data_IF_739485644601
#
_entry.id   IF_739485644601
#
_cell.length_a   1.000
_cell.length_b   1.000
_cell.length_c   1.000
_cell.angle_alpha   90.00
_cell.angle_beta   90.00
_cell.angle_gamma   90.00
#
_symmetry.space_group_name_H-M   'P 1'
#
loop_
_entity.id
_entity.type
_entity.pdbx_description
1 polymer ?
#
# COMPACT_ATOMS: atom_id res chain seq x y z
N UNK A 1 -2.88 11.28 -26.02
CA UNK A 1 -2.52 13.08 -25.67
C UNK A 1 -1.64 12.68 -24.74
N UNK A 2 -0.49 13.57 -24.56
CA UNK A 2 -0.05 14.51 -23.58
C UNK A 2 -0.55 15.29 -22.42
N UNK A 3 -0.93 14.89 -20.96
CA UNK A 3 -1.31 15.51 -20.23
C UNK A 3 0.09 15.67 -18.96
N UNK A 4 0.29 17.44 -19.07
CA UNK A 4 1.43 17.22 -18.43
C UNK A 4 1.91 19.02 -18.68
N UNK A 5 2.68 19.73 -18.55
CA UNK A 5 3.13 20.77 -19.01
C UNK A 5 4.38 21.08 -20.44
N UNK A 6 4.26 21.93 -21.32
CA UNK A 6 5.07 22.19 -22.10
C UNK A 6 6.19 23.54 -20.45
N UNK A 7 7.61 23.23 -20.18
CA UNK A 7 8.26 23.95 -19.45
C UNK A 7 8.71 25.31 -20.61
N UNK A 8 8.44 25.15 -21.52
CA UNK A 8 9.37 26.22 -22.52
C UNK A 8 8.32 27.65 -22.80
N UNK A 9 7.30 26.87 -22.99
CA UNK A 9 5.95 27.59 -23.47
C UNK A 9 5.12 28.10 -21.97
N UNK A 10 5.34 27.56 -20.94
CA UNK A 10 4.76 27.38 -19.72
C UNK A 10 3.09 26.45 -20.16
N UNK A 11 2.77 26.39 -21.01
CA UNK A 11 1.32 25.77 -21.73
C UNK A 11 1.55 24.59 -20.90
N UNK A 12 0.02 24.80 -20.63
CA UNK A 12 -0.47 23.31 -19.58
C UNK A 12 -1.37 22.53 -20.47
N UNK A 13 -1.36 21.12 -19.93
CA UNK A 13 -2.37 20.69 -20.49
C UNK A 13 -2.80 19.11 -19.42
N UNK A 14 -3.91 20.03 -19.29
CA UNK A 14 -4.98 18.82 -18.21
C UNK A 14 -6.25 18.59 -18.69
N UNK A 15 -6.69 18.25 -17.35
CA UNK A 15 -8.41 17.76 -17.45
C UNK A 15 -8.89 18.90 -16.44
N UNK A 16 -10.40 18.89 -17.37
CA UNK A 16 -11.62 20.19 -16.65
C UNK A 16 -12.55 18.91 -16.18
N UNK A 17 -13.53 19.09 -15.83
CA UNK A 17 -14.77 18.66 -15.55
C UNK A 17 -15.84 19.44 -16.22
N UNK A 18 -16.99 18.65 -17.17
CA UNK A 18 -17.75 19.32 -17.51
C UNK A 18 -19.04 20.03 -16.07
N UNK A 19 -19.92 21.03 -16.54
CA UNK A 19 -20.40 21.69 -15.55
C UNK A 19 -21.52 20.87 -15.28
N UNK A 20 -22.36 19.78 -16.29
CA UNK A 20 -22.74 18.38 -15.55
C UNK A 20 -22.71 17.74 -16.59
N UNK A 21 -24.11 16.67 -16.22
CA UNK A 21 -23.62 15.28 -17.08
C UNK A 21 -24.07 16.01 -18.77
N UNK A 22 -24.89 16.62 -18.86
CA UNK A 22 -25.58 17.65 -20.00
C UNK A 22 -25.61 18.82 -20.22
N UNK A 23 -24.00 19.57 -19.99
CA UNK A 23 -23.74 20.87 -20.11
C UNK A 23 -22.04 20.52 -20.29
N UNK A 24 -21.42 20.40 -21.18
CA UNK A 24 -19.82 20.31 -21.77
C UNK A 24 -18.98 21.61 -21.10
N UNK A 25 -20.05 22.72 -20.60
CA UNK A 25 -18.94 23.92 -20.39
C UNK A 25 -17.97 23.16 -19.65
N UNK A 26 -17.21 24.49 -19.12
CA UNK A 26 -15.58 24.17 -17.62
C UNK A 26 -16.74 24.34 -16.24
N UNK A 27 -16.90 23.44 -15.73
CA UNK A 27 -17.04 22.63 -14.51
C UNK A 27 -15.72 23.27 -13.58
N UNK A 28 -15.97 22.83 -12.22
CA UNK A 28 -15.71 22.94 -11.04
C UNK A 28 -14.65 22.45 -10.58
N UNK A 29 -14.11 20.88 -11.22
CA UNK A 29 -13.15 19.87 -10.80
C UNK A 29 -12.10 20.13 -12.27
N UNK A 30 -10.91 20.17 -11.85
CA UNK A 30 -9.77 19.93 -12.58
C UNK A 30 -8.26 19.07 -12.18
N UNK A 31 -7.61 18.51 -12.75
CA UNK A 31 -6.50 17.85 -12.61
C UNK A 31 -5.26 18.30 -13.24
N UNK A 32 -4.40 19.07 -12.36
CA UNK A 32 -3.55 19.99 -12.89
C UNK A 32 -1.58 18.99 -12.32
N UNK A 33 -0.88 19.20 -13.19
CA UNK A 33 0.44 18.90 -12.70
C UNK A 33 1.02 20.30 -12.02
N UNK A 34 1.39 19.44 -10.79
CA UNK A 34 2.33 20.32 -10.24
C UNK A 34 4.15 19.82 -10.39
N UNK A 35 5.13 21.25 -11.08
CA UNK A 35 6.28 20.59 -11.31
C UNK A 35 7.00 20.82 -10.04
N UNK A 36 6.56 21.66 -9.10
CA UNK A 36 8.34 22.00 -8.23
C UNK A 36 7.95 20.29 -7.39
N UNK A 37 9.36 20.66 -6.71
CA UNK A 37 9.83 19.37 -6.01
C UNK A 37 10.01 18.28 -6.70
N UNK A 38 9.22 17.02 -6.74
CA UNK A 38 8.97 16.50 -7.60
C UNK A 38 7.60 16.37 -7.92
N UNK A 39 7.87 16.23 -9.32
CA UNK A 39 6.45 16.40 -10.17
C UNK A 39 5.48 15.49 -9.76
N UNK A 40 4.19 16.42 -9.52
CA UNK A 40 3.13 15.49 -9.25
C UNK A 40 1.71 15.53 -9.55
N UNK A 41 0.53 14.43 -9.85
CA UNK A 41 -0.94 15.61 -10.36
C UNK A 41 -1.91 15.73 -8.86
N UNK A 42 -2.53 16.77 -8.75
CA UNK A 42 -2.94 16.99 -7.86
C UNK A 42 -4.53 17.35 -8.23
N UNK A 43 -6.06 17.00 -7.82
CA UNK A 43 -6.92 17.17 -8.34
C UNK A 43 -7.33 18.32 -7.61
N UNK A 44 -8.56 19.06 -8.27
CA UNK A 44 -8.81 20.30 -7.40
C UNK A 44 -10.46 20.56 -7.25
N UNK A 45 -11.20 20.97 -6.33
CA UNK A 45 -12.39 21.22 -6.71
C UNK A 45 -12.47 23.13 -6.42
N UNK A 46 -11.91 23.82 -7.72
CA UNK A 46 -12.18 25.71 -7.61
C UNK A 46 -10.43 25.21 -7.35
N UNK A 47 -9.63 26.30 -5.83
CA UNK A 47 -8.38 26.25 -5.50
C UNK A 47 -8.25 25.05 -4.49
N UNK A 48 -8.87 24.00 -4.13
CA UNK A 48 -8.99 23.15 -2.66
C UNK A 48 -8.73 21.76 -3.41
N UNK A 49 -7.33 21.59 -3.38
CA UNK A 49 -7.06 20.06 -3.59
C UNK A 49 -7.83 19.22 -2.87
N UNK A 50 -7.89 18.08 -3.51
CA UNK A 50 -8.76 17.09 -2.58
C UNK A 50 -8.52 15.73 -3.00
N UNK A 51 -7.39 15.55 -4.17
CA UNK A 51 -6.54 13.99 -4.26
C UNK A 51 -5.10 14.58 -4.58
N UNK A 52 -4.06 13.78 -4.50
CA UNK A 52 -3.02 13.99 -4.82
C UNK A 52 -2.62 12.44 -5.82
N UNK A 53 -2.00 12.56 -6.44
CA UNK A 53 -1.02 11.18 -7.18
C UNK A 53 0.13 10.89 -7.16
N UNK A 54 0.82 9.75 -6.69
CA UNK A 54 2.09 9.59 -6.20
C UNK A 54 2.86 10.26 -7.08
N UNK A 55 4.22 10.90 -6.00
CA UNK A 55 5.26 11.82 -7.13
C UNK A 55 6.16 10.78 -8.17
N UNK A 56 6.34 11.59 -9.10
CA UNK A 56 7.23 10.82 -9.98
C UNK A 56 8.83 10.29 -9.35
N UNK A 57 9.27 8.87 -9.43
CA UNK A 57 8.90 8.15 -10.74
C UNK A 57 7.71 7.56 -10.55
N UNK A 58 6.46 7.50 -11.49
CA UNK A 58 5.27 6.57 -11.20
C UNK A 58 5.58 5.59 -11.85
N UNK A 59 5.36 4.21 -11.08
CA UNK A 59 5.66 2.95 -11.44
C UNK A 59 5.04 2.86 -12.61
N UNK A 60 5.90 2.01 -13.94
CA UNK A 60 4.79 1.37 -14.91
C UNK A 60 4.18 -0.10 -14.49
N UNK A 61 3.05 0.30 -13.79
CA UNK A 61 2.81 -0.85 -13.76
C UNK A 61 0.91 -0.67 -13.95
N UNK A 62 0.64 -1.37 -15.19
CA UNK A 62 -0.67 -2.03 -15.65
C UNK A 62 -1.00 -2.64 -16.24
N UNK A 63 -1.78 -3.56 -16.16
CA UNK A 63 -1.74 -4.96 -17.47
C UNK A 63 -3.19 -4.66 -18.36
N UNK A 64 -3.39 -3.15 -18.50
CA UNK A 64 -3.98 -2.99 -19.46
C UNK A 64 -3.89 -1.08 -20.36
N UNK A 65 -2.80 -0.84 -20.57
CA UNK A 65 -2.45 -0.21 -21.29
C UNK A 65 -0.37 0.19 -20.81
N UNK A 66 0.15 0.57 -21.96
CA UNK A 66 1.35 1.35 -22.13
C UNK A 66 1.60 2.85 -20.89
N UNK A 67 2.35 2.92 -19.79
CA UNK A 67 2.28 4.01 -19.50
C UNK A 67 3.65 4.90 -19.87
N UNK A 68 3.99 5.66 -20.32
CA UNK A 68 5.51 6.54 -20.64
C UNK A 68 5.15 7.84 -20.02
N UNK A 69 6.28 8.07 -19.11
CA UNK A 69 6.49 9.47 -18.62
C UNK A 69 7.37 10.28 -19.03
N UNK A 70 7.81 11.60 -18.99
CA UNK A 70 8.62 12.02 -19.58
C UNK A 70 8.50 13.18 -18.84
N UNK A 71 9.81 13.41 -17.98
CA UNK A 71 10.38 14.56 -17.28
C UNK A 71 11.97 15.10 -17.63
N UNK A 72 11.60 16.25 -18.74
CA UNK A 72 13.48 16.68 -19.50
C UNK A 72 13.07 18.18 -19.17
N UNK A 73 14.34 18.68 -19.55
CA UNK A 73 14.32 20.14 -19.98
C UNK A 73 13.30 20.66 -20.16
N UNK A 74 12.44 20.46 -21.63
CA UNK A 74 11.64 20.55 -22.31
C UNK A 74 10.04 20.44 -22.07
N UNK A 75 9.86 19.54 -21.40
CA UNK A 75 8.79 19.32 -21.31
C UNK A 75 8.62 17.79 -20.36
N UNK A 76 7.15 18.33 -19.26
CA UNK A 76 6.72 17.37 -18.16
C UNK A 76 5.39 16.37 -18.54
N UNK A 77 5.24 15.41 -19.33
CA UNK A 77 3.56 14.69 -19.60
C UNK A 77 4.04 13.86 -19.12
N UNK A 78 2.70 13.01 -18.54
CA UNK A 78 2.07 11.85 -18.65
C UNK A 78 1.25 11.32 -19.93
N UNK A 79 1.44 9.84 -20.70
CA UNK A 79 1.07 9.63 -21.97
C UNK A 79 0.80 8.03 -21.41
N UNK A 80 -0.27 7.50 -22.16
CA UNK A 80 -0.75 6.42 -21.66
C UNK A 80 -1.24 5.86 -23.35
N UNK A 81 -0.05 4.61 -23.89
CA UNK A 81 -0.19 4.08 -25.70
C UNK A 81 -1.47 2.96 -25.13
N UNK A 82 -2.54 2.81 -25.92
CA UNK A 82 -3.12 1.58 -25.75
C UNK A 82 -3.04 0.78 -27.17
N UNK A 83 -2.20 -0.49 -26.76
CA UNK A 83 -2.01 -1.39 -28.08
C UNK A 83 -2.83 -1.76 -28.53
N UNK A 84 -2.47 -1.85 -29.96
CA UNK A 84 -3.76 -2.71 -31.21
C UNK A 84 -5.01 -3.34 -30.94
N UNK A 85 -4.53 -4.48 -30.05
CA UNK A 85 -4.99 -5.07 -29.37
C UNK A 85 -6.35 -4.97 -27.93
N UNK A 86 -6.16 -3.66 -27.36
CA UNK A 86 -6.52 -3.89 -26.37
C UNK A 86 -8.06 -2.97 -26.94
N UNK A 87 -8.91 -2.93 -25.66
CA UNK A 87 -10.05 -2.26 -25.44
C UNK A 87 -9.67 -0.64 -25.76
N UNK A 88 -10.51 0.09 -26.33
CA UNK A 88 -10.37 1.54 -26.16
C UNK A 88 -10.46 2.35 -24.48
N UNK A 89 -9.36 2.86 -23.88
CA UNK A 89 -9.80 3.53 -23.05
C UNK A 89 -9.35 5.00 -22.67
N UNK A 90 -10.68 5.27 -21.79
CA UNK A 90 -10.30 7.26 -21.52
C UNK A 90 -10.20 7.56 -19.94
N UNK A 91 -9.03 8.27 -20.19
CA UNK A 91 -9.65 8.88 -18.63
C UNK A 91 -10.03 10.03 -18.94
N UNK A 92 -11.18 10.66 -17.31
CA UNK A 92 -12.06 11.98 -17.48
C UNK A 92 -11.89 11.92 -16.51
N UNK A 93 -11.76 13.95 -15.69
CA UNK A 93 -12.24 14.06 -14.73
C UNK A 93 -13.97 14.24 -14.59
N UNK A 94 -14.73 13.77 -13.89
CA UNK A 94 -16.36 13.50 -14.37
C UNK A 94 -16.87 15.11 -13.23
N UNK A 95 -18.13 15.24 -13.88
CA UNK A 95 -18.71 16.81 -13.24
C UNK A 95 -18.89 16.44 -11.25
N UNK A 96 -18.65 15.22 -10.87
CA UNK A 96 -18.77 15.03 -9.70
C UNK A 96 -17.93 14.88 -8.95
N UNK A 97 -16.34 15.15 -9.58
CA UNK A 97 -15.23 14.95 -8.96
C UNK A 97 -14.62 14.07 -8.76
N UNK A 98 -14.69 13.28 -9.69
CA UNK A 98 -13.98 11.59 -9.72
C UNK A 98 -13.01 11.36 -10.98
N UNK A 99 -11.89 11.35 -10.81
CA UNK A 99 -10.90 10.97 -12.04
C UNK A 99 -10.98 9.17 -12.26
N UNK A 100 -12.19 9.08 -13.20
CA UNK A 100 -12.78 7.91 -14.10
C UNK A 100 -11.82 7.17 -15.03
N UNK A 101 -11.17 5.85 -14.93
CA UNK A 101 -11.16 5.29 -16.59
C UNK A 101 -11.98 4.71 -16.68
N UNK A 102 -12.58 4.45 -17.81
CA UNK A 102 -13.25 4.06 -18.71
C UNK A 102 -13.01 3.52 -19.76
N UNK A 103 -13.56 1.92 -20.13
CA UNK A 103 -12.99 0.82 -20.83
C UNK A 103 -14.70 0.82 -22.01
N UNK A 104 -14.47 0.92 -22.92
CA UNK A 104 -15.23 0.39 -24.08
C UNK A 104 -15.37 -0.67 -24.26
N UNK A 105 -16.88 -1.20 -23.85
CA UNK A 105 -16.92 -2.60 -23.71
C UNK A 105 -18.02 -2.83 -25.45
N UNK A 106 -17.02 -3.08 -26.63
CA UNK A 106 -17.54 -3.24 -27.94
C UNK A 106 -18.95 -4.32 -27.92
N UNK A 107 -18.99 -5.48 -27.00
CA UNK A 107 -19.89 -6.43 -27.11
C UNK A 107 -21.11 -5.78 -26.68
N UNK A 108 -21.08 -4.81 -25.71
CA UNK A 108 -22.59 -4.15 -24.66
C UNK A 108 -22.60 -2.69 -25.89
N UNK A 109 -21.87 -2.23 -26.31
CA UNK A 109 -21.74 -1.07 -27.00
C UNK A 109 -21.94 0.44 -26.18
N UNK A 110 -20.92 0.26 -24.90
CA UNK A 110 -21.38 1.36 -23.58
C UNK A 110 -19.48 1.24 -23.44
N UNK A 111 -19.69 2.32 -22.53
CA UNK A 111 -18.24 2.94 -21.44
C UNK A 111 -18.30 2.21 -20.43
N UNK A 112 -17.49 1.50 -20.03
CA UNK A 112 -17.71 0.89 -18.47
C UNK A 112 -16.40 1.46 -17.27
N UNK A 113 -17.27 1.80 -16.08
CA UNK A 113 -16.07 2.05 -15.37
C UNK A 113 -14.79 1.23 -14.79
N UNK A 114 -13.56 1.33 -15.23
CA UNK A 114 -12.78 0.54 -14.64
C UNK A 114 -12.12 0.81 -13.44
N UNK A 115 -12.33 1.48 -13.04
CA UNK A 115 -11.68 2.76 -12.10
C UNK A 115 -11.86 3.96 -12.03
N UNK A 116 -11.49 4.52 -10.56
CA UNK A 116 -11.87 5.69 -10.39
C UNK A 116 -10.97 6.14 -8.85
N UNK A 117 -11.14 7.39 -9.03
CA UNK A 117 -10.60 7.90 -7.39
C UNK A 117 -11.04 9.64 -7.27
N UNK A 118 -11.25 10.12 -5.88
CA UNK A 118 -11.22 9.03 -4.61
C UNK A 118 -11.88 7.52 -4.57
N UNK A 119 -11.31 6.59 -4.21
CA UNK A 119 -12.55 5.44 -3.98
C UNK A 119 -12.14 4.97 -2.47
N UNK A 120 -11.41 5.38 -1.85
CA UNK A 120 -11.30 5.33 -0.54
C UNK A 120 -11.39 6.29 0.51
N UNK A 121 -11.33 6.29 1.96
CA UNK A 121 -11.06 7.61 2.80
C UNK A 121 -9.97 8.39 2.42
N UNK A 122 -8.98 7.38 2.68
CA UNK A 122 -7.76 8.04 2.78
C UNK A 122 -7.31 8.61 1.56
N UNK A 123 -7.91 8.51 0.45
CA UNK A 123 -7.82 9.12 -1.01
C UNK A 123 -7.79 10.65 -0.80
N UNK A 124 -8.66 10.92 0.44
CA UNK A 124 -9.05 12.40 -0.23
C UNK A 124 -7.60 13.18 0.35
N UNK A 125 -7.13 14.30 -0.26
CA UNK A 125 -6.10 14.60 0.37
C UNK A 125 -5.94 16.02 1.81
N UNK A 126 -4.86 15.28 2.59
CA UNK A 126 -4.91 16.17 4.09
C UNK A 126 -5.62 15.67 4.81
N UNK A 127 -6.80 13.79 4.48
CA UNK A 127 -7.18 13.62 5.44
C UNK A 127 -6.93 13.80 7.31
N UNK A 128 -5.17 13.20 7.68
CA UNK A 128 -5.00 13.31 8.10
C UNK A 128 -3.69 14.46 8.33
N UNK A 129 -3.51 15.08 9.61
CA UNK A 129 -2.94 16.09 9.73
C UNK A 129 -0.84 15.97 9.32
N UNK A 130 -0.97 17.01 9.51
CA UNK A 130 0.91 17.10 9.29
C UNK A 130 1.60 16.02 10.47
N UNK A 131 2.84 15.24 9.66
CA UNK A 131 3.21 14.67 10.50
C UNK A 131 2.48 12.86 10.34
N UNK A 132 1.78 12.95 9.89
CA UNK A 132 1.15 11.61 10.62
C UNK A 132 0.74 10.88 9.23
N UNK A 133 0.02 9.66 9.06
CA UNK A 133 -0.59 8.87 7.78
C UNK A 133 -1.29 8.50 8.47
N UNK A 134 -2.54 8.07 7.23
CA UNK A 134 -3.74 7.94 7.00
C UNK A 134 -3.33 6.09 6.37
N UNK A 135 -3.88 5.20 7.27
CA UNK A 135 -4.26 3.95 7.09
C UNK A 135 -6.19 3.48 6.71
N UNK A 136 -6.22 2.96 5.39
CA UNK A 136 -7.56 2.74 5.16
C UNK A 136 -8.04 1.38 6.37
N UNK A 137 -8.74 1.90 7.57
CA UNK A 137 -8.47 0.45 8.35
C UNK A 137 -10.65 0.40 8.05
N UNK A 138 -10.69 -1.00 8.96
CA UNK A 138 -11.84 -1.04 8.60
C UNK A 138 -12.92 -0.05 9.57
N UNK A 139 -14.51 0.36 8.73
CA UNK A 139 -15.31 1.61 9.02
C UNK A 139 -14.90 1.93 10.92
N UNK A 140 -14.73 0.49 12.15
CA UNK A 140 -14.72 1.12 12.68
C UNK A 140 -13.46 1.64 13.93
N UNK A 141 -12.03 1.60 13.20
CA UNK A 141 -11.14 2.04 13.84
C UNK A 141 -11.04 3.82 13.13
N UNK A 142 -10.13 4.62 13.56
CA UNK A 142 -9.75 5.59 13.00
C UNK A 142 -8.45 5.74 12.21
N UNK A 143 -8.46 5.99 11.21
CA UNK A 143 -8.07 6.13 9.51
C UNK A 143 -6.91 6.72 10.17
N UNK A 144 -6.55 7.73 11.44
CA UNK A 144 -4.98 8.20 11.56
C UNK A 144 -4.10 7.98 12.36
N UNK A 145 -2.92 7.96 11.98
CA UNK A 145 -1.71 7.15 13.20
C UNK A 145 -0.52 8.48 13.10
N UNK A 146 0.09 8.74 14.22
CA UNK A 146 1.04 9.36 13.88
C UNK A 146 2.39 8.54 13.38
N UNK A 147 3.22 9.49 12.49
CA UNK A 147 4.85 8.89 12.33
C UNK A 147 5.52 8.37 13.29
N UNK A 148 6.67 7.38 12.99
CA UNK A 148 7.66 6.98 14.20
C UNK A 148 8.09 8.40 15.36
N UNK A 149 8.02 8.31 16.02
CA UNK A 149 8.49 9.25 16.63
C UNK A 149 7.57 10.52 17.27
N UNK A 150 6.71 10.41 16.39
CA UNK A 150 5.87 11.41 17.26
C UNK A 150 4.36 11.02 17.37
N UNK A 151 3.78 12.51 18.17
CA UNK A 151 2.65 12.01 19.24
C UNK A 151 1.35 12.97 18.51
N UNK A 152 0.23 12.73 18.87
CA UNK A 152 -0.62 13.62 18.65
C UNK A 152 -1.20 14.86 19.18
N UNK A 153 -1.05 16.07 18.24
CA UNK A 153 -0.69 17.36 19.18
C UNK A 153 -1.84 18.11 19.58
N UNK A 154 -2.82 17.68 19.65
CA UNK A 154 -4.16 17.62 20.42
C UNK A 154 -4.63 15.91 20.51
N UNK A 155 -4.10 15.47 22.18
CA UNK A 155 -4.65 14.48 22.27
C UNK A 155 -6.29 14.33 22.22
N UNK A 156 -6.99 15.34 22.91
CA UNK A 156 -8.69 15.33 23.04
C UNK A 156 -9.25 15.30 21.98
N UNK A 157 -8.65 15.77 20.63
CA UNK A 157 -9.43 16.04 19.49
C UNK A 157 -8.86 14.46 18.75
N UNK A 158 -7.99 14.49 18.87
CA UNK A 158 -7.17 12.46 18.80
C UNK A 158 -8.28 11.35 19.42
N UNK A 159 -8.91 11.70 20.51
CA UNK A 159 -9.53 10.44 20.85
C UNK A 159 -10.90 10.83 20.22
N UNK A 160 -11.28 12.02 20.04
CA UNK A 160 -12.67 12.18 19.22
C UNK A 160 -12.56 11.46 17.80
N UNK A 161 -11.38 11.20 17.23
CA UNK A 161 -11.29 10.43 15.48
C UNK A 161 -11.20 11.66 14.60
N UNK A 162 -10.49 12.93 15.29
CA UNK A 162 -10.20 14.06 14.67
C UNK A 162 -8.32 13.99 14.47
N UNK A 163 -7.50 14.03 13.85
CA UNK A 163 -6.64 14.15 13.36
C UNK A 163 -5.67 15.30 12.74
N UNK A 164 -6.97 16.06 12.21
CA UNK A 164 -6.54 17.30 11.07
C UNK A 164 -5.36 18.06 12.21
N UNK A 165 -5.04 18.30 13.42
CA UNK A 165 -3.98 18.98 13.77
C UNK A 165 -2.57 18.55 13.62
N UNK A 166 -2.88 17.09 13.40
CA UNK A 166 -1.46 16.03 12.90
C UNK A 166 -0.59 15.74 13.99
N UNK A 167 0.21 15.71 14.19
CA UNK A 167 1.43 15.14 15.62
C UNK A 167 2.41 15.94 15.26
N UNK A 168 3.11 15.95 16.87
CA UNK A 168 4.29 16.54 17.28
C UNK A 168 5.64 15.52 17.56
N UNK A 169 6.67 16.19 17.38
CA UNK A 169 7.85 14.83 17.59
C UNK A 169 7.59 15.02 19.54
N UNK A 170 7.60 13.27 20.13
CA UNK A 170 7.80 13.04 21.05
C UNK A 170 9.08 13.70 21.78
N UNK A 171 9.09 13.73 23.10
CA UNK A 171 10.28 14.14 23.96
C UNK A 171 11.32 15.75 23.24
N UNK A 172 10.37 16.48 22.23
CA UNK A 172 11.17 17.66 22.15
C UNK A 172 12.19 18.65 22.48
N UNK A 173 11.58 18.35 23.95
CA UNK A 173 12.60 19.35 24.93
C UNK A 173 14.01 18.68 25.68
N UNK A 174 13.93 16.88 25.50
CA UNK A 174 14.71 16.71 26.17
C UNK A 174 15.38 15.63 25.27
N UNK A 175 15.09 15.31 23.59
CA UNK A 175 16.36 14.22 22.89
C UNK A 175 16.04 15.39 21.85
N UNK A 176 17.10 15.39 21.33
CA UNK A 176 17.71 16.01 19.64
C UNK A 176 17.90 14.93 18.98
N UNK A 177 17.10 15.37 17.57
CA UNK A 177 17.65 14.51 16.56
C UNK A 177 18.57 15.16 15.06
N UNK A 178 19.52 15.92 15.76
CA UNK A 178 20.71 16.50 15.17
C UNK A 178 22.02 16.04 15.91
N UNK A 179 22.37 15.18 15.91
CA UNK A 179 24.14 14.63 16.42
C UNK A 179 23.82 14.45 17.53
N UNK A 180 22.85 13.48 18.25
CA UNK A 180 22.81 12.55 19.04
C UNK A 180 22.40 11.62 19.20
N UNK A 181 22.91 10.78 18.59
CA UNK A 181 22.79 9.19 18.10
C UNK A 181 21.24 8.96 17.44
N UNK A 182 20.79 10.04 17.12
CA UNK A 182 19.60 9.55 16.19
C UNK A 182 19.51 8.83 14.71
N UNK A 183 18.83 8.57 14.22
CA UNK A 183 18.74 7.73 13.07
C UNK A 183 17.00 8.06 12.26
N UNK A 184 17.00 6.48 11.07
CA UNK A 184 16.01 6.23 10.85
C UNK A 184 15.04 5.39 11.05
N UNK A 185 13.63 5.07 10.94
CA UNK A 185 12.96 4.31 11.13
C UNK A 185 11.96 4.17 9.93
N UNK A 186 12.09 2.85 9.24
CA UNK A 186 11.34 2.77 7.86
C UNK A 186 9.80 2.68 8.32
N UNK A 187 8.83 3.41 7.27
CA UNK A 187 7.55 3.10 7.31
C UNK A 187 7.34 2.71 5.79
N UNK A 188 6.99 1.00 5.77
CA UNK A 188 6.95 0.60 4.71
C UNK A 188 5.41 0.85 4.00
N UNK A 189 5.61 0.55 2.42
CA UNK A 189 4.10 0.67 1.59
C UNK A 189 3.30 1.72 1.67
N UNK A 190 3.73 2.94 1.97
CA UNK A 190 3.33 4.19 1.78
C UNK A 190 3.33 4.79 0.48
N UNK A 191 2.22 5.29 -0.02
CA UNK A 191 2.26 6.72 -0.69
C UNK A 191 3.20 7.53 0.15
N UNK A 192 4.20 8.13 -1.00
CA UNK A 192 5.07 8.92 0.13
C UNK A 192 4.14 10.40 0.05
N UNK A 193 4.96 11.41 0.77
CA UNK A 193 4.55 12.82 1.74
C UNK A 193 4.30 13.40 0.23
N UNK A 194 3.29 14.29 -0.10
CA UNK A 194 3.49 15.17 -0.91
C UNK A 194 4.74 16.46 -0.77
N UNK A 195 5.56 15.40 -2.22
CA UNK A 195 6.66 15.91 -2.69
C UNK A 195 6.33 17.64 -3.20
N UNK A 196 5.92 18.17 -3.42
CA UNK A 196 5.75 19.77 -3.71
C UNK A 196 7.24 20.40 -3.35
N UNK A 197 7.56 20.04 -2.38
CA UNK A 197 8.80 20.90 -1.44
C UNK A 197 9.74 19.82 -1.00
N UNK A 198 9.90 18.99 -1.98
CA UNK A 198 10.70 17.80 -1.30
C UNK A 198 11.44 18.01 -2.32
N UNK A 199 13.30 17.86 -1.99
CA UNK A 199 14.17 17.77 -2.74
C UNK A 199 15.19 16.40 -3.22
N UNK A 200 14.74 16.13 -5.13
CA UNK A 200 16.39 15.40 -5.50
C UNK A 200 17.36 15.64 -4.68
N UNK A 201 18.25 14.79 -4.48
CA UNK A 201 19.64 15.03 -4.33
C UNK A 201 20.63 14.59 -5.42
N UNK A 202 19.99 13.23 -5.77
CA UNK A 202 20.66 12.84 -6.85
C UNK A 202 19.93 11.55 -7.00
N UNK A 203 20.22 11.56 -8.64
CA UNK A 203 18.83 10.57 -9.61
C UNK A 203 19.81 8.65 -9.43
N UNK A 204 20.94 8.96 -8.93
CA UNK A 204 21.74 7.55 -9.00
C UNK A 204 22.67 7.70 -7.70
N UNK A 205 21.98 7.18 -6.74
CA UNK A 205 22.88 8.12 -5.17
C UNK A 205 21.98 6.18 -4.52
N UNK A 206 23.10 5.89 -3.93
CA UNK A 206 22.52 4.17 -2.97
C UNK A 206 21.93 4.42 -1.60
N UNK A 207 20.85 3.86 -1.59
CA UNK A 207 19.80 4.24 0.10
C UNK A 207 21.12 4.80 1.07
N UNK A 208 22.06 3.81 1.40
CA UNK A 208 23.16 4.41 2.13
C UNK A 208 23.76 5.68 2.28
N UNK A 209 24.10 6.03 0.66
CA UNK A 209 24.71 7.75 0.39
C UNK A 209 23.06 8.71 0.96
N UNK A 210 21.85 8.40 0.52
CA UNK A 210 20.64 8.98 1.14
C UNK A 210 20.55 9.36 2.42
N UNK A 211 21.22 7.98 2.64
CA UNK A 211 20.60 8.36 4.38
C UNK A 211 21.21 9.45 4.92
N UNK A 212 23.12 9.12 4.58
CA UNK A 212 23.97 10.14 5.33
C UNK A 212 23.90 11.28 4.79
N UNK A 213 23.29 12.00 3.46
CA UNK A 213 22.81 12.92 3.22
C UNK A 213 22.05 14.14 3.78
N UNK A 214 20.57 12.68 4.44
CA UNK A 214 19.60 13.57 5.16
C UNK A 214 20.49 13.86 6.78
N UNK A 215 20.68 12.68 6.98
CA UNK A 215 21.28 12.60 8.49
C UNK A 215 22.18 14.33 8.28
N UNK A 216 23.47 14.82 7.52
CA UNK A 216 24.19 15.61 7.56
C UNK A 216 23.69 17.00 7.61
N UNK A 217 21.91 17.20 7.32
CA UNK A 217 21.28 18.14 7.54
C UNK A 217 20.22 18.05 8.56
N UNK A 218 20.53 18.92 9.32
CA UNK A 218 19.44 18.59 10.71
C UNK A 218 18.09 19.11 10.57
N UNK A 219 17.61 19.79 9.61
CA UNK A 219 16.18 20.45 9.35
C UNK A 219 15.25 18.81 8.49
N UNK A 220 16.34 17.97 8.07
CA UNK A 220 15.99 16.75 7.07
C UNK A 220 14.99 15.73 7.96
N UNK A 221 13.99 15.76 8.05
CA UNK A 221 12.67 14.72 8.35
C UNK A 221 12.21 13.29 7.80
N UNK A 222 12.43 13.16 6.58
CA UNK A 222 12.87 12.02 6.22
C UNK A 222 13.39 11.85 4.62
N UNK A 223 13.65 10.40 3.68
CA UNK A 223 14.28 10.37 3.24
C UNK A 223 13.36 9.31 2.64
N UNK A 224 13.17 9.07 1.20
CA UNK A 224 13.30 7.80 0.03
C UNK A 224 14.13 7.56 -0.34
N UNK A 225 14.43 6.29 -0.68
CA UNK A 225 15.59 5.79 -1.93
C UNK A 225 14.38 4.77 -2.85
N UNK A 226 14.19 5.95 -4.14
CA UNK A 226 13.30 5.40 -5.47
C UNK A 226 14.27 4.89 -6.67
N UNK A 227 13.52 3.61 -6.77
CA UNK A 227 14.35 3.46 -7.93
C UNK A 227 13.66 4.29 -9.53
N UNK A 228 14.61 4.61 -10.33
CA UNK A 228 14.39 4.77 -11.55
C UNK A 228 14.81 4.39 -12.22
N UNK A 229 13.61 3.87 -13.42
CA UNK A 229 14.12 3.24 -14.94
C UNK A 229 15.52 3.63 -15.71
N UNK A 230 16.69 3.35 -15.43
CA UNK A 230 17.87 3.01 -16.53
C UNK A 230 18.44 4.20 -15.68
N UNK A 231 18.56 4.60 -14.61
CA UNK A 231 18.93 5.62 -13.72
C UNK A 231 19.39 5.28 -12.40
N UNK A 232 19.12 3.73 -12.10
CA UNK A 232 19.71 3.29 -10.69
C UNK A 232 18.50 4.30 -9.82
N UNK A 233 18.93 3.91 -8.19
CA UNK A 233 18.10 4.81 -7.44
C UNK A 233 17.87 6.14 -7.17
N UNK A 234 17.58 6.74 -7.04
CA UNK A 234 17.24 8.26 -6.86
C UNK A 234 16.89 8.82 -5.16
N UNK A 235 17.56 9.51 -4.44
CA UNK A 235 17.30 10.26 -3.35
C UNK A 235 16.27 11.32 -3.22
N UNK A 236 15.21 11.01 -2.66
CA UNK A 236 14.56 11.81 -2.49
C UNK A 236 14.34 12.35 -0.68
N UNK A 237 14.01 13.97 -0.58
CA UNK A 237 14.34 14.18 1.00
C UNK A 237 13.35 15.18 0.94
N UNK A 238 13.10 14.93 2.05
CA UNK A 238 12.01 15.99 2.95
C UNK A 238 12.36 17.03 3.85
N UNK A 239 11.88 18.34 4.34
CA UNK A 239 12.48 19.18 5.34
C UNK A 239 11.14 19.55 5.79
N UNK A 240 10.91 19.52 7.50
CA UNK A 240 9.63 19.70 7.82
C UNK A 240 8.99 19.01 8.35
N UNK A 241 7.18 19.20 8.04
CA UNK A 241 6.55 18.28 8.55
C UNK A 241 5.85 17.80 6.97
N UNK A 242 5.34 16.38 7.49
CA UNK A 242 5.20 15.45 6.28
C UNK A 242 3.77 15.45 5.95
N UNK A 243 3.23 15.92 4.91
CA UNK A 243 2.07 16.39 4.44
C UNK A 243 0.98 14.81 3.85
N UNK A 244 0.53 14.47 3.76
CA UNK A 244 -0.49 13.21 2.79
C UNK A 244 0.52 12.41 2.83
N UNK A 245 0.44 11.41 3.93
CA UNK A 245 1.40 9.92 3.85
C UNK A 245 0.16 9.34 3.95
N UNK A 246 0.29 8.76 3.46
CA UNK A 246 -0.92 7.30 3.54
C UNK A 246 -0.19 6.17 2.97
N UNK A 247 -0.93 4.82 3.56
CA UNK A 247 -0.57 2.96 3.16
C UNK A 247 -1.22 3.37 1.22
N UNK A 248 -0.60 2.29 0.87
CA UNK A 248 -0.46 2.75 -0.77
C UNK A 248 -0.74 1.04 -1.19
N UNK A 249 -1.75 0.82 -1.44
CA UNK A 249 -2.06 -0.83 -2.12
C UNK A 249 -1.24 -1.00 -3.18
N UNK A 250 -0.71 0.10 -4.13
CA UNK A 250 -0.65 -0.16 -5.41
C UNK A 250 0.77 0.27 -5.38
N UNK A 251 0.92 1.53 -5.69
CA UNK A 251 2.49 2.30 -5.77
C UNK A 251 3.26 2.17 -4.22
N UNK A 252 4.04 1.37 -4.33
CA UNK A 252 4.47 1.52 -2.88
C UNK A 252 6.00 1.97 -2.37
N UNK A 253 6.29 2.93 -1.65
CA UNK A 253 7.54 2.88 -1.11
C UNK A 253 7.89 3.13 0.35
N UNK A 254 9.27 3.09 0.27
CA UNK A 254 9.79 2.70 1.57
C UNK A 254 9.95 3.98 2.24
N UNK A 255 9.38 4.64 3.39
CA UNK A 255 9.67 5.98 3.54
C UNK A 255 10.73 6.06 5.14
N UNK A 256 11.52 6.40 4.57
CA UNK A 256 12.47 6.51 6.04
C UNK A 256 12.27 7.69 7.00
N UNK A 257 11.93 7.64 8.29
CA UNK A 257 11.31 8.93 9.16
C UNK A 257 12.65 9.28 9.80
N UNK A 258 13.08 10.54 10.28
CA UNK A 258 14.14 10.85 10.97
C UNK A 258 13.36 11.02 12.71
N UNK A 259 13.72 10.04 13.30
CA UNK A 259 13.77 9.73 14.63
C UNK A 259 14.70 9.63 15.62
N UNK A 260 14.23 10.36 16.83
CA UNK A 260 15.42 10.37 17.94
C UNK A 260 16.29 9.16 18.49
N UNK A 261 17.17 9.01 19.43
CA UNK A 261 18.20 7.99 19.16
C UNK A 261 17.32 6.94 20.33
N UNK A 262 16.89 7.19 21.43
CA UNK A 262 15.57 6.61 22.04
C UNK A 262 14.52 5.68 21.39
N UNK A 263 13.99 6.51 20.71
CA UNK A 263 12.85 5.97 19.92
C UNK A 263 13.79 4.53 18.46
N UNK A 264 14.89 5.19 18.06
CA UNK A 264 15.61 4.27 17.13
C UNK A 264 15.70 2.92 18.08
N UNK A 265 16.52 3.12 19.35
CA UNK A 265 16.27 1.88 19.69
C UNK A 265 15.53 1.38 20.70
N UNK A 266 14.23 1.88 20.79
CA UNK A 266 13.43 1.39 21.08
C UNK A 266 12.41 0.48 19.79
N UNK A 267 12.96 0.97 18.66
CA UNK A 267 12.43 0.31 17.28
C UNK A 267 13.12 -1.05 16.97
N UNK A 268 14.38 -0.65 17.69
CA UNK A 268 15.29 -2.24 16.54
C UNK A 268 15.29 -3.01 18.08
N UNK A 269 14.75 -2.56 19.44
CA UNK A 269 14.36 -4.07 20.11
C UNK A 269 13.08 -4.93 20.06
N UNK A 270 12.17 -3.82 19.31
CA UNK A 270 11.21 -4.53 18.94
C UNK A 270 11.02 -5.49 17.46
N UNK A 271 12.06 -4.88 16.86
CA UNK A 271 12.60 -5.97 15.44
C UNK A 271 13.01 -6.98 16.08
N UNK A 272 13.86 -7.22 16.67
CA UNK A 272 14.43 -8.37 17.44
C UNK A 272 13.53 -9.30 17.95
N UNK A 273 13.08 -8.67 18.59
CA UNK A 273 12.32 -9.15 20.11
C UNK A 273 11.17 -10.18 19.00
N UNK A 274 10.62 -9.48 17.68
CA UNK A 274 9.92 -10.31 16.72
C UNK A 274 10.50 -11.36 15.74
N UNK A 275 11.69 -11.32 15.76
CA UNK A 275 12.46 -12.11 14.78
C UNK A 275 12.96 -13.93 15.59
N UNK A 276 13.27 -13.03 17.36
CA UNK A 276 13.30 -14.40 18.16
C UNK A 276 12.39 -15.21 18.34
N UNK A 277 11.10 -15.14 18.63
CA UNK A 277 9.81 -15.27 18.50
C UNK A 277 9.51 -16.35 17.40
N UNK A 278 9.51 -15.94 16.38
CA UNK A 278 9.16 -16.69 15.11
C UNK A 278 10.21 -17.68 14.85
N UNK A 279 11.85 -17.64 14.94
CA UNK A 279 12.88 -18.48 14.71
C UNK A 279 12.39 -19.69 16.14
N UNK A 280 11.94 -19.10 17.59
CA UNK A 280 11.35 -20.12 18.13
C UNK A 280 10.10 -21.01 17.56
N UNK A 281 9.00 -20.52 17.60
CA UNK A 281 7.93 -21.29 16.86
C UNK A 281 8.21 -22.32 15.54
N UNK A 282 9.54 -21.96 14.71
CA UNK A 282 9.94 -22.87 13.52
C UNK A 282 10.58 -23.60 13.92
N UNK A 283 11.55 -24.25 15.35
CA UNK A 283 12.12 -24.73 15.95
C UNK A 283 11.45 -25.62 16.63
N UNK A 284 10.23 -25.30 16.86
CA UNK A 284 9.27 -25.84 17.92
C UNK A 284 8.41 -27.16 17.25
N UNK A 285 7.95 -26.30 16.21
CA UNK A 285 6.47 -26.90 15.45
C UNK A 285 7.06 -28.24 15.26
N UNK A 286 8.24 -28.59 14.09
CA UNK A 286 9.11 -29.86 13.97
C UNK A 286 8.83 -31.31 14.59
N UNK A 287 9.53 -30.49 16.14
CA UNK A 287 9.51 -31.05 17.26
C UNK A 287 8.45 -32.50 18.05
N UNK A 288 7.00 -31.24 17.82
CA UNK A 288 5.91 -31.43 18.56
C UNK A 288 5.48 -32.70 17.35
N UNK A 289 5.51 -32.37 15.99
CA UNK A 289 4.79 -33.14 15.36
C UNK A 289 5.66 -34.62 15.40
N UNK A 290 6.59 -34.29 15.21
CA UNK A 290 7.64 -35.74 15.40
C UNK A 290 7.60 -36.84 16.17
N UNK A 291 7.31 -35.95 17.50
CA UNK A 291 6.89 -37.02 18.95
C UNK A 291 5.48 -37.24 18.73
N UNK A 292 4.19 -36.92 18.13
CA UNK A 292 3.03 -37.42 18.09
C UNK A 292 3.08 -38.51 16.75
N UNK A 293 3.98 -38.08 15.52
CA UNK A 293 4.22 -39.57 14.80
C UNK A 293 4.65 -41.13 15.19
N UNK A 294 5.69 -40.52 16.30
CA UNK A 294 6.33 -41.53 17.06
C UNK A 294 5.42 -42.62 17.98
N UNK A 295 4.91 -41.74 18.84
CA UNK A 295 3.50 -42.48 19.00
C UNK A 295 2.72 -43.00 18.65
N UNK A 296 1.97 -42.36 17.27
CA UNK A 296 0.97 -42.88 16.91
C UNK A 296 1.92 -44.53 16.23
N UNK A 297 2.93 -44.09 15.63
CA UNK A 297 3.45 -45.46 14.62
C UNK A 297 3.57 -46.60 16.04
N UNK A 298 4.23 -46.06 17.26
CA UNK A 298 4.36 -46.91 18.50
C UNK A 298 3.02 -47.60 18.68
N UNK A 299 2.14 -47.13 18.93
CA UNK A 299 0.29 -47.41 18.77
C UNK A 299 -0.44 -48.04 18.29
N UNK A 300 0.15 -48.11 16.83
CA UNK A 300 -0.17 -48.70 15.24
C UNK A 300 0.82 -49.98 15.30
N UNK A 301 1.77 -49.97 15.71
CA UNK A 301 2.66 -51.51 15.83
C UNK A 301 2.30 -52.04 16.87
N UNK A 302 1.86 -51.68 18.31
CA UNK A 302 1.51 -52.12 18.94
C UNK A 302 -0.08 -53.16 19.03
N UNK A 303 -1.00 -52.03 18.39
CA UNK A 303 -2.55 -52.92 17.52
C UNK A 303 -1.73 -54.38 16.88
N UNK A 304 -1.04 -53.89 15.85
CA UNK A 304 -0.78 -55.00 14.73
C UNK A 304 -0.43 -56.18 16.05
N UNK A 305 0.41 -56.17 16.65
CA UNK A 305 1.32 -57.32 17.51
C UNK A 305 -0.08 -57.61 18.49
N UNK A 306 -0.92 -57.57 18.66
CA UNK A 306 -1.62 -57.92 19.59
C UNK A 306 -2.88 -58.47 18.73
N UNK A 307 -3.12 -57.88 17.31
CA UNK A 307 -4.08 -58.76 16.69
C UNK A 307 -3.30 -60.00 15.85
N UNK A 308 -1.86 -59.73 15.44
CA UNK A 308 -0.94 -61.17 15.34
C UNK A 308 -1.23 -62.06 16.71
N UNK A 309 -1.07 -61.86 17.91
CA UNK A 309 -1.16 -62.67 18.82
C UNK A 309 -2.74 -63.80 18.98
N UNK A 310 -3.85 -62.69 18.48
CA UNK A 310 -4.76 -63.45 18.42
C UNK A 310 -5.21 -64.53 16.99
N UNK A 311 -4.63 -64.18 15.82
CA UNK A 311 -4.35 -64.74 14.59
C UNK A 311 -3.40 -65.79 14.75
N UNK A 312 -2.63 -65.77 16.01
CA UNK A 312 -1.58 -67.25 15.67
C UNK A 312 -2.51 -68.37 17.11
N UNK A 313 -3.35 -67.68 18.18
CA UNK A 313 -3.80 -69.10 18.67
C UNK A 313 -5.23 -69.49 18.37
N UNK A 314 -5.86 -69.20 17.08
CA UNK A 314 -6.98 -69.32 16.59
C UNK A 314 -7.25 -69.04 14.60
N UNK A 315 -7.02 -70.59 14.08
CA UNK A 315 -7.30 -70.23 13.10
C UNK A 315 -8.09 -70.59 12.32
N UNK A 316 -9.50 -70.28 12.93
CA UNK A 316 -10.70 -71.06 12.08
C UNK A 316 -11.74 -70.43 12.92
N UNK A 317 -11.92 -69.36 12.41
CA UNK A 317 -13.32 -69.08 11.91
C UNK A 317 -13.59 -68.28 10.73
N UNK A 318 -13.85 -68.60 9.99
CA UNK A 318 -15.01 -68.00 8.68
C UNK A 318 -16.36 -68.02 8.89
N UNK A 319 -16.64 -67.20 8.69
CA UNK A 319 -18.47 -67.17 9.01
C UNK A 319 -18.88 -66.22 7.98
N UNK A 320 -19.29 -66.15 7.11
CA UNK A 320 -20.06 -65.83 6.16
C UNK A 320 -21.34 -65.41 6.59
N UNK A 321 -21.86 -63.98 5.77
CA UNK A 321 -23.26 -63.76 5.90
C UNK A 321 -23.21 -62.97 4.77
N UNK A 322 -24.10 -63.99 3.78
CA UNK A 322 -25.14 -63.58 2.43
C UNK A 322 -26.46 -64.14 3.08
N UNK A 323 -27.51 -63.47 2.54
CA UNK A 323 -27.83 -62.39 1.72
C UNK A 323 -29.19 -61.65 1.82
N UNK A 324 -29.81 -60.69 1.57
CA UNK A 324 -30.76 -60.21 1.46
C UNK A 324 -30.39 -58.91 0.40
N UNK A 325 -31.21 -59.39 -0.87
CA UNK A 325 -31.32 -58.83 -2.28
C UNK A 325 -32.32 -57.79 -2.00
N UNK A 326 -32.97 -56.69 -3.34
CA UNK A 326 -31.94 -56.38 -4.01
C UNK A 326 -32.31 -54.84 -4.56
N UNK A 327 -31.52 -54.44 -4.96
CA UNK A 327 -31.84 -53.13 -5.91
C UNK A 327 -32.41 -52.16 -6.24
N UNK A 328 -31.85 -50.81 -6.40
CA UNK A 328 -31.81 -49.90 -7.53
C UNK A 328 -31.19 -48.34 -6.80
N UNK A 329 -30.24 -48.11 -7.70
CA UNK A 329 -29.98 -47.27 -8.14
C UNK A 329 -30.06 -45.55 -7.56
N UNK A 330 -29.13 -44.77 -7.76
CA UNK A 330 -28.95 -42.66 -7.63
C UNK A 330 -29.12 -42.48 -6.97
N UNK A 331 -28.16 -41.13 -6.18
CA UNK A 331 -28.51 -39.81 -6.51
C UNK A 331 -29.05 -39.26 -5.72
N UNK A 332 -28.88 -38.47 -4.45
CA UNK A 332 -29.27 -36.74 -4.03
C UNK A 332 -28.81 -36.70 -2.51
N UNK A 333 -27.56 -35.69 -2.52
CA UNK A 333 -27.73 -34.85 -1.19
C UNK A 333 -28.10 -33.78 -1.85
N UNK A 334 -29.69 -33.12 -0.84
CA UNK A 334 -30.05 -31.96 -1.10
C UNK A 334 -31.38 -32.37 -0.48
N UNK A 335 -31.94 -31.33 0.36
CA UNK A 335 -31.85 -30.38 1.37
C UNK A 335 -33.06 -30.34 2.69
N UNK A 336 -32.91 -28.99 3.35
CA UNK A 336 -33.74 -27.79 3.22
C UNK A 336 -33.85 -27.30 4.88
N UNK A 337 -33.23 -25.93 4.92
CA UNK A 337 -33.88 -24.64 4.99
C UNK A 337 -34.81 -25.25 6.04
N UNK A 338 -34.97 -24.20 7.42
CA UNK A 338 -35.87 -23.02 7.64
C UNK A 338 -34.80 -22.55 8.63
N UNK A 339 -35.09 -21.35 8.85
CA UNK A 339 -35.95 -20.15 8.73
C UNK A 339 -34.63 -18.61 8.64
#
# INVERSE_FOLDING_TARGET
MKVGMDRKTGFYRGLTSWTSADDPGNGEFSSRLNPSGSPQFFHYKGTKAFLRAPPWPWRVRASLFNRSFVNNEDEIYWVYTIPDDSPIIIMIMDHLGFLKLLTWHERDGQWKESWRAPQFRCDNYGLCGPTSICEPTNANRFDCACLPGFEPKNPRDWSLRDGLGGCVRKRLESSSVCRHGEGFVMVEKVMLPDASTALWMEMSMSRTDCELECMRNCSCSAYASIEIPGKGDGCLTWYGELIDTKYAMIERYDLYVRVDAYELAEYTRKSNGSGKKKWMLAILAPSVASLWFLISLFAFLWLRKTAQKEFRENPHTAVEVEEGSCSINELTISAILSR
#
